data_IF_725727005300
#
_entry.id   IF_725727005300
#
_cell.length_a   1.000
_cell.length_b   1.000
_cell.length_c   1.000
_cell.angle_alpha   90.00
_cell.angle_beta   90.00
_cell.angle_gamma   90.00
#
_symmetry.space_group_name_H-M   'P 1'
#
loop_
_entity.id
_entity.type
_entity.pdbx_description
1 polymer ?
#
# COMPACT_ATOMS: atom_id res chain seq x y z
N UNK A 1 -18.40 8.27 -4.23
CA UNK A 1 -17.23 9.50 -3.60
C UNK A 1 -15.96 9.46 -4.40
N UNK A 2 -14.88 9.87 -4.41
CA UNK A 2 -13.56 9.67 -4.98
C UNK A 2 -12.78 8.83 -4.31
N UNK A 3 -12.96 8.32 -3.07
CA UNK A 3 -12.52 6.78 -2.95
C UNK A 3 -12.46 5.98 -3.98
N UNK A 4 -14.13 5.54 -3.93
CA UNK A 4 -14.82 4.85 -4.91
C UNK A 4 -13.81 4.83 -6.24
N UNK A 5 -14.32 5.98 -6.75
CA UNK A 5 -13.18 6.40 -8.11
C UNK A 5 -11.88 6.02 -7.96
N UNK A 6 -10.95 6.19 -7.10
CA UNK A 6 -10.08 5.44 -6.88
C UNK A 6 -9.90 4.14 -6.86
N UNK A 7 -10.15 3.70 -6.29
CA UNK A 7 -10.58 2.08 -6.14
C UNK A 7 -10.69 1.93 -7.46
N UNK A 8 -11.80 2.51 -8.40
CA UNK A 8 -11.80 1.89 -9.63
C UNK A 8 -10.99 2.05 -10.60
N UNK A 9 -10.18 3.06 -10.75
CA UNK A 9 -8.84 3.30 -11.43
C UNK A 9 -8.24 2.01 -10.85
N UNK A 10 -7.43 1.35 -9.97
CA UNK A 10 -6.74 0.40 -9.57
C UNK A 10 -7.69 -0.70 -10.32
N UNK A 11 -8.22 -0.70 -11.47
CA UNK A 11 -9.09 -2.16 -11.80
C UNK A 11 -9.74 -2.66 -10.82
N UNK A 12 -9.92 -2.74 -9.59
CA UNK A 12 -10.63 -3.68 -8.77
C UNK A 12 -12.17 -3.77 -9.32
N UNK A 13 -12.63 -2.70 -10.45
CA UNK A 13 -13.85 -3.01 -10.71
C UNK A 13 -13.46 -2.72 -12.36
N UNK A 14 -14.49 -3.80 -13.23
CA UNK A 14 -14.21 -3.94 -14.76
C UNK A 14 -14.92 -2.53 -15.41
N UNK A 15 -14.99 -1.64 -14.90
CA UNK A 15 -15.63 -0.36 -15.50
C UNK A 15 -14.10 0.63 -16.03
N UNK A 16 -13.64 0.78 -17.42
CA UNK A 16 -13.25 1.39 -18.20
C UNK A 16 -13.42 3.25 -17.23
N UNK A 17 -12.85 4.16 -16.20
CA UNK A 17 -12.54 5.39 -16.08
C UNK A 17 -12.27 5.94 -17.52
N UNK A 18 -13.15 7.11 -17.62
CA UNK A 18 -12.93 8.32 -18.60
C UNK A 18 -11.40 8.56 -18.61
N UNK A 19 -10.58 9.17 -19.32
CA UNK A 19 -9.63 10.23 -18.65
C UNK A 19 -9.49 11.17 -18.12
N UNK A 20 -11.08 11.98 -18.36
CA UNK A 20 -11.42 13.02 -17.21
C UNK A 20 -10.86 12.67 -15.83
N UNK A 21 -11.12 11.80 -15.52
CA UNK A 21 -11.70 11.05 -14.00
C UNK A 21 -9.92 10.57 -13.15
N UNK A 22 -9.65 10.39 -14.14
CA UNK A 22 -7.95 9.19 -14.55
C UNK A 22 -7.13 10.34 -13.78
N UNK A 23 -7.04 11.25 -14.78
CA UNK A 23 -6.17 12.44 -14.02
C UNK A 23 -5.65 13.08 -13.30
N UNK A 24 -6.92 13.57 -12.79
CA UNK A 24 -7.70 14.17 -11.57
C UNK A 24 -6.63 13.03 -10.24
N UNK A 25 -6.94 11.82 -10.33
CA UNK A 25 -6.61 11.23 -9.05
C UNK A 25 -5.20 11.04 -9.45
N UNK A 26 -4.64 10.71 -10.35
CA UNK A 26 -2.76 10.55 -11.06
C UNK A 26 -2.66 12.14 -10.31
N UNK A 27 -2.99 13.24 -10.64
CA UNK A 27 -2.15 14.61 -10.26
C UNK A 27 -2.20 14.71 -8.02
N UNK A 28 -3.51 13.50 -7.97
CA UNK A 28 -3.52 13.65 -6.71
C UNK A 28 -2.66 12.64 -5.78
N UNK A 29 -2.33 11.75 -6.63
CA UNK A 29 -1.60 10.59 -6.00
C UNK A 29 -0.82 9.97 -6.83
N UNK A 30 0.13 10.40 -7.28
CA UNK A 30 1.27 9.68 -8.53
C UNK A 30 2.00 8.72 -8.00
N UNK A 31 2.30 8.56 -6.49
CA UNK A 31 3.53 8.29 -5.64
C UNK A 31 2.12 7.11 -5.29
N UNK A 32 1.37 6.83 -4.30
CA UNK A 32 0.35 5.87 -4.15
C UNK A 32 -0.13 5.01 -5.22
N UNK A 33 -0.35 5.53 -6.47
CA UNK A 33 -0.42 5.04 -7.46
C UNK A 33 0.56 3.85 -8.13
N UNK A 34 1.73 4.34 -7.87
CA UNK A 34 3.19 3.56 -8.20
C UNK A 34 3.01 2.63 -7.02
N UNK A 35 2.82 2.96 -5.63
CA UNK A 35 2.89 1.46 -4.68
C UNK A 35 2.10 0.35 -4.64
N UNK A 36 0.51 0.45 -5.63
CA UNK A 36 -0.72 -0.08 -6.08
C UNK A 36 0.02 -0.99 -6.96
N UNK A 37 0.57 -0.21 -8.16
CA UNK A 37 1.11 -1.13 -9.28
C UNK A 37 2.10 -2.02 -8.81
N UNK A 38 3.06 -1.95 -8.02
CA UNK A 38 4.22 -2.47 -7.33
C UNK A 38 3.56 -3.86 -6.77
N UNK A 39 2.95 -3.37 -5.52
CA UNK A 39 1.76 -4.01 -5.00
C UNK A 39 1.61 -5.36 -5.68
N UNK A 40 0.46 -4.83 -6.33
CA UNK A 40 0.27 -6.11 -7.50
C UNK A 40 1.26 -6.91 -7.91
N UNK A 41 2.43 -6.65 -8.15
CA UNK A 41 3.65 -7.28 -9.15
C UNK A 41 4.05 -8.08 -8.02
N UNK A 42 3.86 -7.26 -6.63
CA UNK A 42 4.21 -8.60 -5.35
C UNK A 42 3.49 -9.64 -5.41
N UNK A 43 2.14 -9.42 -5.79
CA UNK A 43 1.05 -10.73 -5.17
C UNK A 43 1.36 -11.73 -6.44
N UNK A 44 1.89 -11.12 -7.74
CA UNK A 44 1.91 -12.08 -9.08
C UNK A 44 3.42 -12.64 -8.81
N UNK A 45 4.34 -12.24 -8.23
CA UNK A 45 5.62 -13.12 -8.12
C UNK A 45 5.79 -13.81 -7.40
N UNK A 46 4.83 -13.95 -6.32
CA UNK A 46 4.28 -15.46 -5.42
C UNK A 46 3.31 -15.93 -6.16
N UNK A 47 2.66 -15.75 -7.15
CA UNK A 47 1.69 -16.38 -7.55
C UNK A 47 0.27 -16.52 -6.98
N UNK A 48 -0.17 -15.29 -6.40
CA UNK A 48 -1.39 -14.71 -5.80
C UNK A 48 -1.86 -13.58 -6.71
N UNK A 49 -3.35 -13.80 -6.63
CA UNK A 49 -4.04 -12.73 -7.14
C UNK A 49 -4.93 -12.05 -6.17
N UNK A 50 -4.15 -11.72 -5.34
CA UNK A 50 -4.71 -11.18 -4.07
C UNK A 50 -4.14 -9.84 -3.17
N UNK A 51 -3.92 -8.65 -3.38
CA UNK A 51 -3.19 -8.22 -2.84
C UNK A 51 -4.01 -7.66 -1.23
N UNK A 52 -3.50 -8.03 -0.36
CA UNK A 52 -4.15 -7.26 0.75
C UNK A 52 -2.90 -6.20 1.59
N UNK A 53 -3.12 -5.76 2.39
CA UNK A 53 -1.88 -4.73 3.32
C UNK A 53 -0.54 -4.75 3.29
N UNK A 54 -0.57 -6.45 3.77
CA UNK A 54 1.32 -6.74 3.72
C UNK A 54 2.12 -6.82 2.19
N UNK A 55 1.27 -6.79 1.12
CA UNK A 55 1.67 -6.11 -0.17
C UNK A 55 1.81 -4.80 -0.59
N UNK A 56 0.64 -4.18 0.44
CA UNK A 56 1.31 -2.59 0.30
C UNK A 56 2.26 -2.34 1.34
N UNK A 57 3.10 -2.56 2.16
CA UNK A 57 3.97 -2.59 2.23
C UNK A 57 5.15 -3.15 1.77
N UNK A 58 5.36 -3.93 0.60
CA UNK A 58 6.21 -4.14 -0.18
C UNK A 58 6.05 -3.71 -1.09
N UNK A 59 4.83 -2.42 -1.39
CA UNK A 59 5.04 -1.38 -2.71
C UNK A 59 5.67 -0.84 -2.70
N UNK A 60 5.71 0.14 -0.96
CA UNK A 60 6.10 1.29 -0.41
C UNK A 60 7.60 0.64 -0.81
N UNK A 61 8.19 -0.39 -0.05
CA UNK A 61 9.78 -0.80 -0.44
C UNK A 61 10.20 -0.51 -1.70
N UNK A 62 9.55 -1.51 -2.63
CA UNK A 62 10.07 -1.16 -3.93
C UNK A 62 9.74 0.03 -4.50
N UNK A 63 9.05 0.92 -4.25
CA UNK A 63 8.57 2.11 -5.10
C UNK A 63 9.93 2.86 -4.56
N UNK A 64 10.84 2.90 -3.19
CA UNK A 64 12.26 3.33 -3.23
C UNK A 64 12.31 4.32 -2.95
N UNK A 65 11.64 5.29 -2.71
CA UNK A 65 11.74 7.06 -3.24
C UNK A 65 10.93 7.63 -1.87
N UNK A 66 9.81 7.40 -1.90
CA UNK A 66 8.78 8.06 -1.19
C UNK A 66 9.40 8.57 0.75
N UNK A 67 8.92 9.07 1.53
CA UNK A 67 9.28 9.43 3.18
C UNK A 67 9.01 8.21 3.71
N UNK A 68 7.56 7.15 3.26
CA UNK A 68 7.18 6.06 4.01
C UNK A 68 8.46 5.29 3.77
N UNK A 69 9.25 5.22 2.13
CA UNK A 69 10.46 4.20 2.20
C UNK A 69 11.28 4.53 3.50
N UNK A 70 11.67 5.69 3.44
CA UNK A 70 13.03 6.47 3.94
C UNK A 70 12.96 6.01 5.84
N UNK A 71 11.50 5.82 6.17
CA UNK A 71 11.64 5.57 7.79
C UNK A 71 11.54 3.82 7.80
N UNK A 72 10.66 3.45 6.79
CA UNK A 72 11.30 1.82 6.83
C UNK A 72 12.40 1.47 6.61
N UNK A 73 13.06 2.19 6.02
CA UNK A 73 14.54 2.23 5.42
C UNK A 73 15.92 2.26 6.59
N UNK A 74 15.34 3.19 7.50
CA UNK A 74 15.95 3.88 8.41
C UNK A 74 15.45 2.40 9.88
N UNK A 75 14.27 1.91 9.37
CA UNK A 75 14.37 1.29 10.81
C UNK A 75 14.79 -0.30 9.97
N UNK A 76 15.52 -0.34 9.54
CA UNK A 76 16.43 -1.12 8.62
C UNK A 76 15.42 -2.47 8.34
N UNK A 77 14.00 -1.84 7.78
CA UNK A 77 13.44 -3.02 7.24
C UNK A 77 13.90 -3.23 5.14
N UNK A 78 14.18 -3.60 5.11
CA UNK A 78 15.14 -4.23 3.97
C UNK A 78 14.01 -4.93 2.78
N UNK A 79 13.64 -5.10 1.97
CA UNK A 79 12.59 -6.09 0.85
C UNK A 79 13.16 -7.43 0.89
N UNK A 80 14.59 -7.73 1.02
CA UNK A 80 14.31 -9.19 1.41
C UNK A 80 13.90 -9.90 2.65
N UNK A 81 14.02 -8.81 3.72
CA UNK A 81 13.29 -9.55 4.76
C UNK A 81 11.93 -9.50 5.06
N UNK A 82 11.41 -8.43 4.23
CA UNK A 82 9.99 -8.03 3.62
C UNK A 82 8.99 -9.11 3.19
N UNK A 83 9.83 -9.43 2.35
CA UNK A 83 9.60 -10.74 1.18
C UNK A 83 9.58 -11.71 2.03
N UNK A 84 10.50 -12.23 3.06
CA UNK A 84 10.53 -13.62 3.78
C UNK A 84 9.33 -13.28 4.59
N UNK A 85 9.15 -12.24 5.10
CA UNK A 85 8.19 -12.22 6.28
C UNK A 85 6.66 -12.58 5.80
N UNK A 86 6.58 -11.96 4.62
CA UNK A 86 5.17 -12.00 3.99
C UNK A 86 4.99 -13.11 3.34
N UNK A 87 5.69 -13.52 2.72
CA UNK A 87 5.97 -15.36 1.70
C UNK A 87 5.56 -15.74 3.09
N UNK A 88 5.76 -15.91 4.21
CA UNK A 88 5.67 -17.25 5.57
C UNK A 88 4.15 -16.48 6.09
N UNK A 89 3.61 -15.85 5.94
CA UNK A 89 2.53 -15.23 6.07
C UNK A 89 1.16 -15.45 5.40
N UNK A 90 1.79 -15.72 4.25
CA UNK A 90 0.67 -15.61 3.09
C UNK A 90 0.83 -16.98 2.12
N UNK A 91 2.09 -17.36 1.99
CA UNK A 91 2.09 -18.30 1.26
C UNK A 91 2.32 -18.27 -0.30
N UNK A 92 3.07 -19.57 -0.81
CA UNK A 92 2.93 -18.90 -2.15
C UNK A 92 1.55 -19.83 -2.70
N UNK A 93 0.94 -19.13 -4.11
CA UNK A 93 -0.20 -19.31 -4.89
C UNK A 93 0.10 -20.02 -6.54
N UNK A 94 -0.70 -20.55 -6.71
CA UNK A 94 -0.63 -20.91 -8.55
C UNK A 94 -1.35 -20.04 -9.59
N UNK A 95 -2.28 -18.67 -8.81
CA UNK A 95 -2.57 -17.60 -9.85
C UNK A 95 -1.55 -17.41 -10.58
N UNK A 96 -1.31 -17.67 -11.73
CA UNK A 96 -0.67 -17.00 -12.65
C UNK A 96 -1.19 -16.66 -13.72
N UNK A 97 -0.85 -15.66 -14.84
CA UNK A 97 -1.08 -14.68 -15.49
C UNK A 97 -2.36 -14.02 -15.97
N UNK A 98 -3.46 -15.19 -16.06
CA UNK A 98 -4.57 -14.39 -16.16
C UNK A 98 -5.78 -13.89 -15.40
N UNK A 99 -5.52 -14.21 -13.80
CA UNK A 99 -6.56 -13.89 -13.20
C UNK A 99 -6.71 -12.58 -12.87
N UNK A 100 -7.73 -11.97 -12.81
CA UNK A 100 -8.09 -10.45 -12.34
C UNK A 100 -7.29 -10.41 -10.88
N UNK A 101 -6.55 -9.40 -10.22
CA UNK A 101 -5.76 -9.05 -8.94
C UNK A 101 -6.83 -8.57 -8.49
N UNK A 102 -7.77 -9.18 -7.19
CA UNK A 102 -8.43 -8.25 -6.36
C UNK A 102 -8.21 -7.67 -4.90
N UNK A 103 -8.37 -6.69 -4.58
CA UNK A 103 -7.54 -6.47 -3.04
C UNK A 103 -8.56 -6.63 -2.08
N UNK A 104 -8.21 -6.53 -0.99
CA UNK A 104 -9.21 -6.87 0.22
C UNK A 104 -10.09 -6.39 1.32
N UNK A 105 -10.82 -6.58 1.56
CA UNK A 105 -11.28 -5.66 2.09
C UNK A 105 -10.57 -4.63 3.18
N UNK A 106 -10.03 -4.98 3.79
CA UNK A 106 -8.99 -4.60 4.74
C UNK A 106 -8.00 -3.43 3.67
N UNK A 107 -7.77 -3.84 2.36
CA UNK A 107 -6.44 -3.24 1.82
C UNK A 107 -7.59 -1.86 1.27
N UNK A 108 -8.83 -2.21 0.91
CA UNK A 108 -9.40 -1.31 0.52
C UNK A 108 -9.62 -0.06 1.19
N UNK A 109 -10.24 -0.66 2.73
CA UNK A 109 -10.42 0.45 3.88
C UNK A 109 -8.58 1.65 3.63
N UNK A 110 -7.91 0.53 3.84
CA UNK A 110 -6.54 1.49 4.35
C UNK A 110 -6.60 2.88 3.09
N UNK A 111 -6.84 2.35 1.75
CA UNK A 111 -6.58 3.25 0.99
C UNK A 111 -8.10 4.29 1.13
N UNK A 112 -8.93 4.05 1.92
CA UNK A 112 -10.10 4.90 2.05
C UNK A 112 -9.96 6.14 3.29
N UNK A 113 -8.78 5.16 4.26
CA UNK A 113 -8.49 5.75 5.14
C UNK A 113 -7.66 6.96 4.77
N UNK A 114 -6.43 6.84 3.73
CA UNK A 114 -5.54 7.29 3.64
C UNK A 114 -5.92 8.64 2.83
N UNK A 115 -6.81 8.42 1.81
CA UNK A 115 -7.24 9.36 1.47
C UNK A 115 -8.51 10.43 2.30
N UNK A 116 -8.99 9.80 3.13
CA UNK A 116 -9.77 10.74 4.29
C UNK A 116 -9.11 11.71 5.00
N UNK A 117 -7.75 11.01 5.49
CA UNK A 117 -6.58 11.65 6.12
C UNK A 117 -5.76 12.57 5.85
N UNK A 118 -5.81 12.39 4.27
CA UNK A 118 -5.46 13.64 3.42
C UNK A 118 -6.12 14.46 3.18
N UNK A 119 -7.47 14.36 2.91
CA UNK A 119 -8.43 15.43 2.69
C UNK A 119 -8.91 16.72 3.94
N UNK A 120 -8.74 15.85 5.07
CA UNK A 120 -8.90 16.65 6.02
C UNK A 120 -7.79 16.90 6.29
N UNK A 121 -6.50 16.83 6.49
CA UNK A 121 -5.20 17.64 6.54
C UNK A 121 -5.07 18.69 5.63
N UNK A 122 -5.71 18.62 4.81
CA UNK A 122 -6.18 19.87 3.41
C UNK A 122 -4.40 19.58 2.82
N UNK A 123 -4.19 18.20 3.08
CA UNK A 123 -3.31 18.32 1.91
C UNK A 123 -3.89 18.26 0.09
N UNK A 124 -2.72 18.98 -0.70
CA UNK A 124 -3.44 18.57 -2.18
C UNK A 124 -2.74 17.24 -2.52
N UNK A 125 -1.93 16.22 -2.09
CA UNK A 125 -1.95 15.15 -2.82
C UNK A 125 -1.47 14.30 -1.62
N UNK A 126 -2.26 12.99 -1.93
CA UNK A 126 -2.05 11.84 -1.27
C UNK A 126 -0.75 11.10 -1.51
N UNK A 127 0.05 11.19 -0.11
CA UNK A 127 1.39 10.58 -0.14
C UNK A 127 1.62 9.09 0.33
N UNK A 128 2.33 8.64 0.11
CA UNK A 128 2.95 7.18 0.87
C UNK A 128 3.12 7.26 2.45
N UNK A 129 3.26 7.91 2.95
CA UNK A 129 3.36 8.45 4.79
C UNK A 129 1.25 8.49 4.89
N UNK A 130 0.72 8.83 3.72
CA UNK A 130 -0.84 8.58 4.39
C UNK A 130 -0.56 7.45 4.25
N UNK A 131 -0.67 6.86 3.06
CA UNK A 131 -1.00 5.24 3.26
C UNK A 131 -0.21 4.21 4.43
N UNK A 132 1.19 4.90 4.79
CA UNK A 132 1.81 3.89 5.73
C UNK A 132 0.70 4.12 7.30
N UNK A 133 0.49 5.35 7.38
CA UNK A 133 -0.21 5.76 8.75
C UNK A 133 -1.71 5.53 8.82
N UNK A 134 -2.10 4.89 7.63
CA UNK A 134 -3.42 3.72 7.21
C UNK A 134 -3.25 2.74 7.67
N UNK A 135 -2.05 2.20 7.22
CA UNK A 135 -1.69 0.79 7.44
C UNK A 135 -1.60 0.39 8.93
N UNK A 136 -0.56 1.20 9.51
CA UNK A 136 -0.53 1.04 11.18
C UNK A 136 -1.64 1.26 11.78
N UNK A 137 -2.44 1.90 11.70
CA UNK A 137 -3.69 2.04 12.30
C UNK A 137 -4.90 0.72 12.05
N UNK A 138 -4.55 -0.27 11.01
CA UNK A 138 -5.76 -0.83 10.73
C UNK A 138 -5.43 -2.01 11.56
N UNK A 139 -6.09 -2.50 12.33
CA UNK A 139 -5.54 -3.44 13.54
C UNK A 139 -5.87 -4.87 13.05
N UNK A 140 -4.99 -5.65 13.60
CA UNK A 140 -4.63 -6.96 12.81
C UNK A 140 -4.56 -7.99 11.51
N UNK A 141 -3.91 -6.27 10.68
CA UNK A 141 -3.94 -6.45 9.52
C UNK A 141 -2.73 -7.29 9.28
N UNK A 142 -2.06 -8.22 8.33
CA UNK A 142 -1.31 -8.44 7.71
C UNK A 142 0.11 -7.87 7.71
N UNK A 143 -0.47 -6.67 7.41
CA UNK A 143 0.84 -5.87 7.08
C UNK A 143 1.20 -5.50 8.71
N UNK A 144 0.36 -5.48 9.73
CA UNK A 144 0.85 -5.18 11.54
C UNK A 144 1.67 -6.55 11.67
N UNK A 145 0.78 -7.70 11.34
CA UNK A 145 1.91 -9.30 11.16
C UNK A 145 3.23 -9.28 11.08
N UNK A 146 3.34 -8.76 9.64
CA UNK A 146 3.99 -8.05 8.97
C UNK A 146 5.39 -7.73 9.98
N UNK A 147 5.00 -6.39 10.10
CA UNK A 147 6.15 -6.17 10.76
C UNK A 147 6.32 -5.95 12.15
N UNK A 148 5.37 -6.96 12.96
CA UNK A 148 5.48 -7.01 14.27
C UNK A 148 7.02 -8.20 14.22
N UNK A 149 6.77 -9.15 12.90
CA UNK A 149 7.92 -10.22 12.73
C UNK A 149 8.94 -9.43 12.19
N UNK A 150 9.00 -8.18 11.54
CA UNK A 150 10.32 -7.82 11.15
C UNK A 150 11.13 -6.82 12.77
N UNK A 151 10.40 -6.78 13.54
CA UNK A 151 10.72 -6.62 15.11
C UNK A 151 10.67 -4.72 15.18
N UNK A 152 9.35 -4.39 14.59
CA UNK A 152 8.75 -2.83 14.34
C UNK A 152 7.38 -2.73 14.98
N UNK A 153 7.49 -1.51 15.16
CA UNK A 153 6.43 -1.30 16.00
C UNK A 153 5.47 0.19 15.62
N UNK A 154 4.24 0.31 15.57
CA UNK A 154 3.85 1.47 14.92
C UNK A 154 3.79 2.53 15.73
N UNK A 155 4.42 2.70 16.96
CA UNK A 155 5.22 3.77 17.60
C UNK A 155 6.46 4.23 16.93
N UNK A 156 6.98 3.73 16.32
CA UNK A 156 8.74 3.53 16.08
C UNK A 156 8.42 4.34 14.54
N UNK A 157 7.19 3.39 13.90
CA UNK A 157 7.27 4.50 12.19
C UNK A 157 6.25 5.70 12.58
N UNK A 158 5.60 5.81 13.39
CA UNK A 158 4.76 7.29 13.50
C UNK A 158 6.15 8.25 14.10
N UNK A 159 7.06 7.84 15.08
CA UNK A 159 8.34 8.72 15.41
C UNK A 159 9.23 8.90 14.03
N UNK A 160 9.49 8.22 13.48
CA UNK A 160 10.50 8.42 12.47
C UNK A 160 9.50 9.00 11.10
N UNK A 161 8.30 8.87 10.89
CA UNK A 161 7.42 10.27 10.30
C UNK A 161 7.47 11.66 10.91
N UNK A 162 7.51 11.69 12.28
CA UNK A 162 7.60 12.93 12.34
C UNK A 162 8.91 13.75 12.59
N UNK A 163 10.11 12.91 12.72
CA UNK A 163 11.44 13.06 12.64
C UNK A 163 12.13 13.70 11.15
N UNK A 164 11.44 13.10 10.14
CA UNK A 164 11.34 13.33 8.75
C UNK A 164 10.57 14.65 8.69
N UNK A 165 9.64 15.03 8.72
CA UNK A 165 8.70 16.10 8.58
C UNK A 165 9.09 17.19 8.89
#
# INVERSE_FOLDING_TARGET
GLAYDIIKSLGINNEKLSEDILRPIEKQMPEVLTIMKLAKEEARRIGRNVVGTEMFLLGIIAEGTSVAFEVLNDLEITMKDARLVVENLVGYGNEYFDKEIIFTSRAKRVLEKAWLSAKNSNKSKIEAVDLLLAIIDEPNSLAMKALDQLGVDAVEIKHGIQGIR
#
